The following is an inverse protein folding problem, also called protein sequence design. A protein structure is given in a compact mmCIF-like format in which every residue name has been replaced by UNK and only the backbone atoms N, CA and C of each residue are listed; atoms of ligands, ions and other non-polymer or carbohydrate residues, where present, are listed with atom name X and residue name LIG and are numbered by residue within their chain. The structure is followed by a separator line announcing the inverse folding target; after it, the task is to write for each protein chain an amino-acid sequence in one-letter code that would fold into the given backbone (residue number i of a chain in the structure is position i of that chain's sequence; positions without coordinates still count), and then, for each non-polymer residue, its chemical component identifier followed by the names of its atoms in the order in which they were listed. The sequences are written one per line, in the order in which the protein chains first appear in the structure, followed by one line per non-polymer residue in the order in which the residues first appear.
data_IF_390982666135
#
_entry.id   IF_390982666135
#
_cell.length_a   1.000
_cell.length_b   1.000
_cell.length_c   1.000
_cell.angle_alpha   90.00
_cell.angle_beta   90.00
_cell.angle_gamma   90.00
#
_symmetry.space_group_name_H-M   'P 1'
#
loop_
_entity.id
_entity.type
_entity.pdbx_description
1 polymer ?
#
# COMPACT_ATOMS: atom_id res chain seq x y z
N UNK A 1 -45.51 44.63 -6.04
CA UNK A 1 -44.08 44.87 -6.71
C UNK A 1 -43.61 43.16 -6.38
N UNK A 2 -42.86 42.44 -7.35
CA UNK A 2 -42.68 41.41 -7.30
C UNK A 2 -41.12 40.59 -6.88
N UNK A 3 -40.97 40.45 -6.25
CA UNK A 3 -39.62 40.38 -5.46
C UNK A 3 -38.39 39.68 -6.46
N UNK A 4 -37.20 39.95 -7.29
CA UNK A 4 -36.33 39.10 -7.50
C UNK A 4 -36.32 37.65 -7.00
N UNK A 5 -36.49 36.92 -8.18
CA UNK A 5 -35.80 35.58 -7.99
C UNK A 5 -34.59 35.62 -7.83
N UNK A 6 -34.08 35.33 -6.94
CA UNK A 6 -32.30 35.17 -6.99
C UNK A 6 -32.54 33.84 -8.01
N UNK A 7 -31.73 33.83 -9.09
CA UNK A 7 -31.57 32.50 -10.14
C UNK A 7 -30.40 32.30 -9.29
N UNK A 8 -30.17 30.84 -8.82
CA UNK A 8 -29.11 30.00 -8.58
C UNK A 8 -28.22 29.43 -9.78
N UNK A 9 -27.34 30.31 -9.84
CA UNK A 9 -26.45 29.35 -11.14
C UNK A 9 -25.93 28.33 -10.81
N UNK A 10 -26.51 26.97 -10.98
CA UNK A 10 -25.81 25.74 -10.78
C UNK A 10 -24.78 25.34 -11.37
N UNK A 11 -23.81 26.21 -11.40
CA UNK A 11 -22.60 25.67 -12.61
C UNK A 11 -22.56 24.44 -12.56
N UNK A 12 -23.19 23.60 -13.92
CA UNK A 12 -22.85 22.75 -14.39
C UNK A 12 -21.51 22.15 -14.57
N UNK A 13 -20.94 21.66 -13.25
CA UNK A 13 -19.74 20.68 -13.46
C UNK A 13 -19.84 19.48 -14.60
N UNK A 14 -19.07 20.16 -15.79
CA UNK A 14 -19.27 19.21 -16.99
C UNK A 14 -19.16 17.42 -16.38
N UNK A 15 -20.16 16.50 -16.20
CA UNK A 15 -20.17 15.22 -15.45
C UNK A 15 -18.67 14.45 -16.66
N UNK A 16 -18.10 15.03 -17.51
CA UNK A 16 -17.44 14.31 -18.58
C UNK A 16 -15.81 14.50 -17.91
N UNK A 17 -15.05 13.46 -18.20
CA UNK A 17 -13.59 13.03 -18.09
C UNK A 17 -12.98 14.24 -19.04
N UNK A 18 -11.97 15.17 -18.72
CA UNK A 18 -11.38 15.42 -19.47
C UNK A 18 -10.18 15.15 -20.09
N UNK A 19 -9.07 15.21 -20.78
CA UNK A 19 -8.00 14.72 -21.19
C UNK A 19 -6.99 14.76 -19.70
N UNK A 20 -7.35 16.38 -19.36
CA UNK A 20 -6.62 16.76 -18.17
C UNK A 20 -6.45 15.91 -16.69
N UNK A 21 -7.72 15.56 -16.80
CA UNK A 21 -8.08 14.42 -15.42
C UNK A 21 -7.45 13.31 -15.80
N UNK A 22 -7.22 12.44 -17.12
CA UNK A 22 -6.66 11.31 -17.37
C UNK A 22 -5.30 11.40 -17.06
N UNK A 23 -4.64 12.61 -17.70
CA UNK A 23 -3.48 12.98 -17.28
C UNK A 23 -2.69 13.24 -16.02
N UNK A 24 -3.50 13.86 -15.19
CA UNK A 24 -3.55 14.24 -13.58
C UNK A 24 -3.36 12.39 -12.76
N UNK A 25 -4.35 11.05 -13.09
CA UNK A 25 -4.45 10.24 -12.82
C UNK A 25 -3.77 9.10 -12.62
N UNK A 26 -3.16 9.48 -14.27
CA UNK A 26 -1.96 8.65 -15.02
C UNK A 26 -0.87 9.28 -14.23
N UNK A 27 -0.19 10.65 -13.79
CA UNK A 27 0.62 11.01 -13.17
C UNK A 27 0.80 10.35 -11.61
N UNK A 28 -0.68 10.07 -10.78
CA UNK A 28 -0.28 10.18 -9.60
C UNK A 28 -0.35 8.48 -9.54
N UNK A 29 -0.81 8.02 -10.53
CA UNK A 29 -0.64 6.43 -10.54
C UNK A 29 1.10 6.23 -10.54
N UNK A 30 1.51 6.84 -11.61
CA UNK A 30 3.02 6.37 -11.50
C UNK A 30 4.07 7.06 -10.63
N UNK A 31 3.83 8.40 -9.72
CA UNK A 31 3.92 8.70 -8.55
C UNK A 31 3.64 7.58 -7.36
N UNK A 32 2.70 7.20 -7.35
CA UNK A 32 2.07 6.02 -5.97
C UNK A 32 2.97 5.21 -6.26
N UNK A 33 3.10 4.78 -7.77
CA UNK A 33 3.78 3.13 -8.28
C UNK A 33 5.45 3.32 -7.75
N UNK A 34 6.11 3.90 -7.62
CA UNK A 34 7.38 4.94 -7.72
C UNK A 34 6.92 4.79 -5.71
N UNK A 35 6.55 6.05 -5.80
CA UNK A 35 6.67 5.75 -3.65
C UNK A 35 6.19 4.71 -3.33
N UNK A 36 5.24 3.99 -3.78
CA UNK A 36 4.90 2.61 -2.67
C UNK A 36 6.18 1.69 -2.95
N UNK A 37 6.32 1.32 -4.08
CA UNK A 37 7.58 0.57 -4.68
C UNK A 37 8.61 0.70 -3.94
N UNK A 38 9.72 2.24 -3.48
CA UNK A 38 10.26 2.24 -2.54
C UNK A 38 10.36 0.97 -1.20
N UNK A 39 9.16 0.37 -0.76
CA UNK A 39 9.26 -0.54 0.24
C UNK A 39 9.81 -1.87 -0.74
N UNK A 40 9.85 -2.18 -1.04
CA UNK A 40 9.86 -3.71 -2.25
C UNK A 40 11.09 -3.58 -2.75
N UNK A 41 11.74 -2.49 -3.23
CA UNK A 41 12.67 -2.62 -3.93
C UNK A 41 14.16 -2.82 -3.83
N UNK A 42 14.25 -3.23 -2.05
CA UNK A 42 15.05 -3.83 -1.54
C UNK A 42 15.36 -5.13 -1.45
N UNK A 43 13.89 -6.15 -1.72
CA UNK A 43 14.17 -7.30 -1.29
C UNK A 43 15.23 -7.91 -2.61
N UNK A 44 14.91 -7.98 -3.56
CA UNK A 44 16.25 -8.42 -4.80
C UNK A 44 17.63 -8.16 -4.25
N UNK A 45 17.77 -6.70 -3.82
CA UNK A 45 18.92 -6.45 -3.44
C UNK A 45 19.71 -7.26 -2.21
N UNK A 46 19.10 -7.69 -1.18
CA UNK A 46 19.35 -7.95 -0.11
C UNK A 46 20.95 -8.55 0.47
N UNK A 47 21.51 -9.31 -0.72
CA UNK A 47 22.15 -9.97 -1.20
C UNK A 47 23.46 -8.84 -1.22
N UNK A 48 23.08 -8.04 -2.02
CA UNK A 48 23.98 -6.95 -2.61
C UNK A 48 24.27 -5.84 -2.06
N UNK A 49 22.95 -5.83 -1.15
CA UNK A 49 23.88 -4.70 0.13
C UNK A 49 24.40 -5.09 1.02
N UNK A 50 24.34 -6.41 1.41
CA UNK A 50 24.97 -7.45 2.36
C UNK A 50 26.75 -7.35 2.51
N UNK A 51 26.57 -7.85 0.84
CA UNK A 51 28.06 -7.73 0.44
C UNK A 51 28.33 -6.26 0.15
N UNK A 52 27.83 -5.15 -0.13
CA UNK A 52 28.45 -3.87 -0.17
C UNK A 52 28.41 -3.62 1.33
N UNK A 53 28.14 -3.70 2.27
CA UNK A 53 28.23 -2.84 3.65
C UNK A 53 28.76 -4.18 4.76
N UNK A 54 29.14 -5.16 4.28
CA UNK A 54 29.91 -6.18 5.21
C UNK A 54 28.98 -6.68 6.60
N UNK A 55 27.39 -6.46 5.89
CA UNK A 55 26.41 -7.23 7.09
C UNK A 55 26.04 -8.61 6.45
N UNK A 56 25.54 -9.27 7.25
CA UNK A 56 24.30 -10.69 7.06
C UNK A 56 23.66 -10.24 6.26
N UNK A 57 22.87 -11.38 5.08
CA UNK A 57 21.41 -11.13 4.61
C UNK A 57 20.29 -10.73 5.36
N UNK A 58 20.28 -10.85 6.50
CA UNK A 58 19.04 -11.31 7.55
C UNK A 58 19.61 -9.11 7.95
N UNK A 59 20.54 -9.18 8.16
CA UNK A 59 20.85 -7.52 8.57
C UNK A 59 20.44 -6.64 7.59
N UNK A 60 20.80 -6.81 6.31
CA UNK A 60 20.73 -6.25 5.32
C UNK A 60 19.15 -6.07 4.61
N UNK A 61 18.70 -6.87 5.39
CA UNK A 61 16.79 -6.65 5.02
C UNK A 61 16.03 -5.92 5.93
N UNK A 62 16.92 -5.60 6.77
CA UNK A 62 16.21 -4.45 7.70
C UNK A 62 16.58 -2.98 7.26
N UNK A 63 17.16 -3.05 5.89
CA UNK A 63 16.94 -1.57 5.35
C UNK A 63 15.55 -1.22 4.60
N UNK A 64 14.95 -2.50 4.25
CA UNK A 64 13.55 -1.89 3.94
C UNK A 64 12.46 -1.95 4.73
N UNK A 65 12.96 -3.07 5.84
CA UNK A 65 12.54 -2.54 7.18
C UNK A 65 12.25 -1.20 7.82
N UNK A 66 12.86 -0.67 7.57
CA UNK A 66 13.73 0.77 8.44
C UNK A 66 12.45 1.71 7.54
N UNK A 67 12.83 1.51 6.26
CA UNK A 67 11.57 2.09 5.55
C UNK A 67 10.20 1.92 5.89
N UNK A 68 10.12 0.63 5.34
CA UNK A 68 8.44 0.31 5.96
C UNK A 68 7.89 1.11 7.35
N UNK A 69 8.52 0.92 8.25
CA UNK A 69 8.33 1.06 9.73
C UNK A 69 7.89 2.74 9.48
N UNK A 70 8.74 3.06 9.46
CA UNK A 70 8.82 5.13 9.45
C UNK A 70 7.95 5.39 8.42
N UNK A 71 7.35 4.33 7.15
CA UNK A 71 6.13 5.01 6.09
C UNK A 71 5.00 4.39 6.51
N UNK A 72 4.88 3.11 7.46
CA UNK A 72 3.84 3.23 8.30
C UNK A 72 3.82 3.90 9.42
N UNK A 73 3.95 4.57 10.30
CA UNK A 73 4.35 5.21 11.24
C UNK A 73 3.76 6.80 10.88
N UNK A 74 4.14 7.31 9.86
CA UNK A 74 4.23 8.26 8.83
C UNK A 74 2.30 8.86 8.30
N UNK A 75 1.78 7.75 8.34
CA UNK A 75 -0.14 7.94 8.12
C UNK A 75 -0.53 8.03 9.35
N UNK A 76 0.33 7.41 10.80
CA UNK A 76 -0.42 8.18 11.80
C UNK A 76 -0.11 9.44 12.18
N UNK A 77 1.04 9.75 11.79
CA UNK A 77 1.50 11.39 11.81
C UNK A 77 0.86 12.02 10.75
N UNK A 78 0.83 12.29 9.59
CA UNK A 78 0.18 12.80 8.78
C UNK A 78 -0.80 12.59 7.93
N UNK A 79 -1.67 11.59 8.45
CA UNK A 79 -3.05 11.29 7.94
C UNK A 79 -4.10 12.45 7.45
N UNK A 80 -3.99 13.66 8.02
CA UNK A 80 -4.71 14.86 8.71
C UNK A 80 -3.67 16.37 8.23
N UNK A 81 -2.69 16.19 7.05
CA UNK A 81 -1.68 16.99 6.69
C UNK A 81 -1.98 17.86 5.56
N UNK A 82 -2.49 17.08 4.70
CA UNK A 82 -3.22 17.55 3.59
C UNK A 82 -4.58 18.06 3.35
N UNK A 83 -5.72 17.83 4.44
CA UNK A 83 -6.45 18.42 4.63
C UNK A 83 -6.53 20.25 5.77
N UNK A 84 -5.19 20.35 6.03
CA UNK A 84 -4.86 21.39 6.82
C UNK A 84 -4.25 22.11 5.63
N UNK A 85 -3.42 21.98 5.50
CA UNK A 85 -2.37 22.68 4.23
C UNK A 85 -2.54 22.66 2.85
N UNK A 86 -3.69 21.65 2.42
CA UNK A 86 -4.10 21.64 0.89
C UNK A 86 -3.58 20.41 0.07
N UNK A 87 -3.95 19.46 -0.97
CA UNK A 87 -3.74 18.40 -0.87
C UNK A 87 -2.49 18.69 -2.55
N UNK A 88 -2.84 19.26 -3.02
CA UNK A 88 -1.73 19.54 -3.99
C UNK A 88 -0.29 20.19 -3.29
N UNK A 89 -0.52 21.32 -2.65
CA UNK A 89 0.85 21.89 -1.87
C UNK A 89 1.40 20.38 -1.07
N UNK A 90 0.69 19.63 -0.65
CA UNK A 90 1.12 18.54 0.55
C UNK A 90 2.15 17.50 -0.20
N UNK A 91 1.27 17.22 -1.18
CA UNK A 91 2.10 16.29 -2.27
C UNK A 91 2.99 16.37 -2.89
N UNK A 92 3.12 17.62 -3.64
CA UNK A 92 4.08 18.52 -4.03
C UNK A 92 5.49 18.14 -2.84
N UNK A 93 4.79 18.80 -1.75
CA UNK A 93 6.42 19.34 -1.17
C UNK A 93 7.05 17.75 -0.45
N UNK A 94 5.80 16.65 -0.28
CA UNK A 94 5.81 15.17 0.04
C UNK A 94 6.97 14.24 -1.40
N UNK A 95 6.70 14.63 -2.32
CA UNK A 95 7.75 14.16 -3.28
C UNK A 95 8.67 15.10 -3.59
N UNK A 96 9.42 16.15 -3.36
CA UNK A 96 10.56 16.88 -3.07
C UNK A 96 10.79 16.59 -1.96
N UNK A 97 10.36 16.20 -1.02
CA UNK A 97 10.69 15.93 0.56
C UNK A 97 11.64 14.25 0.03
N UNK A 98 10.72 13.33 -0.61
CA UNK A 98 11.14 12.47 -1.15
C UNK A 98 12.48 12.38 -1.75
N UNK A 99 12.46 12.95 -2.61
CA UNK A 99 13.30 13.11 -3.65
C UNK A 99 14.77 13.44 -2.63
N UNK A 100 14.78 13.87 -2.23
CA UNK A 100 16.04 14.44 -1.07
C UNK A 100 16.16 13.85 -0.15
N UNK A 101 15.63 12.52 0.66
CA UNK A 101 15.49 11.48 1.21
C UNK A 101 15.96 10.70 0.38
N UNK A 102 15.64 10.32 -1.30
CA UNK A 102 16.16 9.28 -2.08
C UNK A 102 17.70 9.52 -2.37
N UNK A 103 18.05 10.38 -2.41
CA UNK A 103 19.10 11.41 -2.54
C UNK A 103 20.14 10.91 -1.57
N UNK A 104 19.74 11.19 -0.45
CA UNK A 104 20.29 10.68 0.98
C UNK A 104 20.91 9.12 1.02
N UNK A 105 20.22 8.41 0.37
CA UNK A 105 20.06 7.08 0.33
C UNK A 105 21.37 6.69 -0.42
N UNK A 106 21.14 7.24 -1.55
CA UNK A 106 22.50 6.70 -2.52
C UNK A 106 23.92 7.48 -1.81
N UNK A 107 24.25 8.36 -1.02
CA UNK A 107 25.54 8.69 -0.16
C UNK A 107 25.74 8.47 0.91
N UNK A 108 24.84 7.41 1.35
CA UNK A 108 25.14 6.77 2.73
C UNK A 108 26.38 6.08 3.10
N UNK A 109 27.69 6.10 4.20
CA UNK A 109 28.83 6.07 3.84
C UNK A 109 29.25 4.33 4.67
N UNK A 110 27.92 4.11 5.49
CA UNK A 110 27.78 2.73 6.23
C UNK A 110 26.39 2.45 6.36
N UNK A 111 25.83 1.37 7.21
CA UNK A 111 24.72 0.38 6.80
C UNK A 111 23.77 1.10 8.15
N UNK A 112 24.32 2.12 9.33
CA UNK A 112 23.89 2.25 10.03
C UNK A 112 22.98 3.66 9.72
N UNK A 113 23.85 4.10 8.73
CA UNK A 113 23.63 5.62 8.24
C UNK A 113 22.32 5.50 7.52
N UNK A 114 22.50 4.27 6.81
CA UNK A 114 21.56 3.79 5.41
C UNK A 114 19.91 3.58 6.12
N UNK A 115 20.40 2.69 7.30
CA UNK A 115 19.08 2.59 7.77
C UNK A 115 18.33 3.95 8.27
N UNK A 116 18.77 4.77 8.47
CA UNK A 116 18.27 6.22 8.68
C UNK A 116 17.99 6.77 8.29
N UNK A 117 18.96 6.61 6.63
CA UNK A 117 18.42 7.44 5.46
C UNK A 117 16.66 6.52 5.07
N UNK A 118 16.70 5.47 5.17
CA UNK A 118 15.74 5.13 4.57
C UNK A 118 14.61 5.32 5.55
N UNK A 119 14.78 5.22 6.95
CA UNK A 119 13.25 5.43 7.83
C UNK A 119 13.28 7.22 7.51
N UNK A 120 14.02 7.96 7.40
CA UNK A 120 13.91 9.06 6.78
C UNK A 120 12.86 9.36 5.37
N UNK A 121 13.38 8.51 4.09
CA UNK A 121 12.63 8.15 3.13
C UNK A 121 11.36 7.89 3.07
N UNK A 122 11.03 6.63 4.07
CA UNK A 122 9.73 6.44 4.51
C UNK A 122 8.68 7.05 4.81
N UNK A 123 9.27 8.19 5.41
CA UNK A 123 8.70 9.32 6.62
C UNK A 123 8.21 9.86 5.45
N UNK A 124 9.06 10.63 4.52
CA UNK A 124 8.72 11.53 3.29
C UNK A 124 7.56 10.65 2.03
N UNK A 125 7.43 9.54 2.20
CA UNK A 125 6.78 8.81 0.96
C UNK A 125 5.57 8.74 1.72
N UNK A 126 5.39 8.63 3.13
CA UNK A 126 4.10 8.07 3.19
C UNK A 126 2.88 9.20 3.39
N UNK A 127 3.52 10.71 2.81
CA UNK A 127 2.36 11.58 2.86
C UNK A 127 1.74 11.46 1.31
N UNK A 128 2.46 10.85 0.02
CA UNK A 128 1.58 10.91 -0.80
C UNK A 128 0.63 10.09 -0.92
N UNK A 129 0.14 8.51 -0.36
CA UNK A 129 -0.98 8.13 -1.10
C UNK A 129 -1.72 8.58 -0.19
N UNK A 130 -2.23 8.89 0.76
CA UNK A 130 -3.50 9.60 1.41
C UNK A 130 -4.06 10.58 1.07
N UNK A 131 -3.05 11.32 0.24
CA UNK A 131 -2.93 12.43 -0.10
C UNK A 131 -3.27 12.87 -1.51
N UNK A 132 -2.59 11.85 -2.43
CA UNK A 132 -3.16 11.56 -4.00
C UNK A 132 -4.69 11.00 -3.85
N UNK A 133 -5.25 10.04 -3.21
CA UNK A 133 -6.61 9.08 -3.18
C UNK A 133 -7.39 10.81 -2.44
N UNK A 134 -6.97 11.02 -1.73
CA UNK A 134 -8.10 12.46 -1.37
C UNK A 134 -7.79 13.61 -2.76
N UNK A 135 -6.77 14.09 -3.44
CA UNK A 135 -6.87 14.68 -4.91
C UNK A 135 -7.55 13.88 -5.73
N UNK A 136 -7.60 12.91 -5.94
CA UNK A 136 -8.37 11.67 -6.75
C UNK A 136 -10.34 12.05 -6.75
N UNK A 137 -10.37 12.34 -5.61
CA UNK A 137 -12.26 12.35 -5.30
C UNK A 137 -12.13 13.93 -5.14
N UNK A 138 -11.16 14.61 -5.21
CA UNK A 138 -11.52 16.16 -5.56
C UNK A 138 -11.87 16.93 -7.06
N UNK A 139 -10.74 16.28 -7.78
CA UNK A 139 -10.58 16.58 -9.14
C UNK A 139 -11.14 16.11 -10.13
N UNK A 140 -11.48 14.89 -10.03
CA UNK A 140 -12.61 14.26 -10.62
C UNK A 140 -13.75 14.53 -10.79
N UNK A 141 -15.07 14.46 -11.97
CA UNK A 141 -16.09 14.24 -11.55
C UNK A 141 -16.76 13.25 -11.19
N UNK A 142 -18.11 13.44 -10.25
CA UNK A 142 -18.25 12.94 -8.96
C UNK A 142 -18.89 10.89 -9.59
N UNK A 143 -19.14 10.34 -10.82
CA UNK A 143 -19.33 9.91 -11.17
C UNK A 143 -18.09 8.88 -11.54
N UNK A 144 -16.92 9.24 -12.03
CA UNK A 144 -15.59 9.08 -12.23
C UNK A 144 -14.43 8.58 -10.89
N UNK A 145 -15.13 9.44 -9.54
CA UNK A 145 -14.47 8.98 -8.56
C UNK A 145 -13.99 7.53 -8.11
N UNK A 146 -15.02 6.82 -8.06
CA UNK A 146 -15.07 5.28 -7.98
C UNK A 146 -13.69 4.42 -9.00
N UNK A 147 -13.99 4.87 -9.82
CA UNK A 147 -12.71 4.53 -11.05
C UNK A 147 -11.19 4.90 -10.57
N UNK A 148 -11.17 5.92 -10.35
CA UNK A 148 -9.74 6.63 -10.08
C UNK A 148 -9.47 6.29 -8.63
N UNK A 149 -9.92 6.02 -7.71
CA UNK A 149 -9.76 5.12 -6.60
C UNK A 149 -9.42 3.64 -6.62
N UNK A 150 -10.07 2.82 -7.77
CA UNK A 150 -9.74 1.39 -8.41
C UNK A 150 -8.22 1.84 -8.94
N UNK A 151 -8.22 2.54 -9.63
CA UNK A 151 -6.90 2.57 -10.60
C UNK A 151 -5.63 2.93 -9.89
N UNK A 152 -5.81 3.98 -8.55
CA UNK A 152 -4.90 4.38 -7.93
C UNK A 152 -4.63 3.06 -6.48
N UNK A 153 -5.79 2.52 -6.16
CA UNK A 153 -5.19 1.06 -5.73
C UNK A 153 -4.61 0.39 -6.59
N UNK A 154 -5.41 -0.21 -7.42
CA UNK A 154 -4.28 -1.34 -8.20
C UNK A 154 -2.59 -0.74 -8.57
N UNK A 155 -2.54 0.59 -8.90
CA UNK A 155 -1.05 0.90 -9.17
C UNK A 155 -0.10 1.20 -7.58
N UNK A 156 -1.09 0.88 -6.65
CA UNK A 156 -0.42 0.62 -5.50
C UNK A 156 -0.26 -0.62 -5.09
N UNK A 157 -1.11 -1.89 -5.95
CA UNK A 157 -0.71 -3.02 -5.67
C UNK A 157 0.16 -3.88 -6.46
N UNK A 158 0.24 -3.22 -7.62
CA UNK A 158 1.74 -3.19 -8.56
C UNK A 158 2.73 -3.00 -8.53
N UNK A 159 2.77 -1.85 -7.23
CA UNK A 159 4.23 -1.07 -6.80
C UNK A 159 5.20 -2.87 -6.14
N UNK A 160 4.61 -3.50 -5.89
CA UNK A 160 5.69 -4.83 -5.04
C UNK A 160 5.86 -5.21 -5.90
N UNK A 161 5.46 -5.74 -7.05
CA UNK A 161 6.27 -6.81 -8.20
C UNK A 161 6.54 -5.69 -9.11
N UNK A 162 6.40 -4.80 -9.75
CA UNK A 162 7.25 -3.77 -10.52
C UNK A 162 8.45 -3.26 -10.16
N UNK A 163 8.65 -2.82 -8.61
CA UNK A 163 9.50 -2.04 -8.01
C UNK A 163 10.72 -3.44 -7.92
N UNK A 164 10.32 -4.62 -7.44
CA UNK A 164 11.09 -5.71 -7.11
C UNK A 164 11.33 -6.35 -8.79
N UNK A 165 11.01 -6.59 -9.89
CA UNK A 165 11.35 -6.48 -11.53
C UNK A 165 12.20 -5.72 -11.66
N UNK A 166 11.75 -4.40 -11.44
CA UNK A 166 12.97 -3.03 -11.70
C UNK A 166 14.46 -3.40 -11.26
N UNK A 167 14.26 -3.53 -10.05
CA UNK A 167 15.78 -3.83 -9.00
C UNK A 167 16.28 -5.12 -9.44
N UNK A 168 15.66 -5.62 -9.67
CA UNK A 168 16.37 -7.52 -9.75
C UNK A 168 16.49 -7.58 -11.64
N UNK A 169 16.38 -6.48 -12.43
CA UNK A 169 16.17 -6.41 -13.86
C UNK A 169 17.48 -5.31 -14.22
N UNK A 170 17.36 -4.10 -13.79
CA UNK A 170 18.23 -3.23 -13.81
C UNK A 170 20.39 -3.32 -13.72
N UNK A 171 20.39 -4.53 -13.03
CA UNK A 171 21.76 -4.90 -12.29
C UNK A 171 22.44 -3.66 -11.83
N UNK A 172 21.67 -2.67 -11.33
CA UNK A 172 21.85 -1.39 -10.76
C UNK A 172 22.01 -2.29 -9.15
N UNK A 173 22.92 -1.44 -8.40
CA UNK A 173 23.35 -0.92 -6.84
C UNK A 173 22.03 -0.23 -6.83
N UNK A 174 21.93 -0.71 -5.00
CA UNK A 174 20.92 0.78 -4.71
C UNK A 174 21.26 2.30 -4.41
N UNK A 175 22.45 2.41 -4.51
CA UNK A 175 22.81 3.68 -4.90
C UNK A 175 22.18 4.35 -6.19
N UNK A 176 22.60 3.53 -7.44
CA UNK A 176 22.22 4.09 -8.46
C UNK A 176 20.83 3.91 -9.09
N UNK A 177 20.45 2.93 -8.29
CA UNK A 177 18.73 3.02 -8.39
C UNK A 177 18.23 4.60 -7.61
N UNK A 178 18.85 4.30 -6.51
CA UNK A 178 18.21 5.86 -5.90
C UNK A 178 18.79 7.08 -6.64
N UNK A 179 19.77 7.40 -7.23
CA UNK A 179 20.34 8.44 -8.04
C UNK A 179 19.36 8.61 -9.04
N UNK A 180 18.95 6.89 -10.27
CA UNK A 180 17.97 7.21 -10.92
C UNK A 180 16.65 7.38 -10.72
N UNK A 181 16.05 7.16 -9.55
CA UNK A 181 14.64 7.48 -9.25
C UNK A 181 14.55 8.88 -8.24
N UNK A 182 15.13 9.23 -7.72
CA UNK A 182 15.11 10.76 -7.00
C UNK A 182 14.60 11.93 -8.32
N UNK A 183 15.45 12.06 -9.62
CA UNK A 183 14.51 13.29 -10.53
C UNK A 183 13.39 12.84 -10.85
N UNK A 184 13.16 11.26 -10.76
CA UNK A 184 11.48 10.80 -11.03
C UNK A 184 10.58 11.88 -10.39
N UNK A 185 10.56 11.79 -9.01
CA UNK A 185 10.11 12.28 -8.34
C UNK A 185 9.78 14.06 -7.75
N UNK A 186 10.66 14.13 -8.50
CA UNK A 186 10.97 15.97 -8.47
C UNK A 186 10.41 16.43 -9.56
N UNK A 187 10.01 15.29 -10.68
CA UNK A 187 9.26 15.65 -12.06
C UNK A 187 7.92 15.72 -11.64
N UNK A 188 7.78 14.47 -11.15
CA UNK A 188 6.45 14.18 -10.70
C UNK A 188 5.46 15.18 -9.87
N UNK A 189 6.37 16.07 -8.79
CA UNK A 189 5.92 17.18 -8.24
C UNK A 189 5.73 18.06 -9.25
N UNK A 190 6.53 18.62 -9.80
CA UNK A 190 6.43 19.21 -11.11
C UNK A 190 5.27 19.50 -12.01
N UNK A 191 4.87 18.01 -12.50
CA UNK A 191 3.53 17.73 -13.11
C UNK A 191 2.33 18.08 -12.74
N UNK A 192 2.36 17.27 -11.34
CA UNK A 192 1.37 17.32 -10.57
C UNK A 192 0.85 19.11 -10.03
N UNK A 193 2.06 19.67 -10.06
CA UNK A 193 1.70 21.12 -9.92
C UNK A 193 1.65 22.34 -10.73
N UNK A 194 1.16 21.35 -12.12
CA UNK A 194 0.98 21.90 -12.89
C UNK A 194 -0.38 21.54 -13.31
N UNK A 195 -0.38 20.17 -13.13
CA UNK A 195 -1.58 19.46 -13.72
C UNK A 195 -2.64 19.47 -12.63
N UNK A 196 -2.14 19.37 -11.48
CA UNK A 196 -3.44 19.86 -10.36
C UNK A 196 -4.07 21.23 -10.45
N UNK A 197 -5.43 21.61 -10.35
CA UNK A 197 -6.06 22.49 -10.43
C UNK A 197 -5.29 23.61 -9.40
N UNK A 198 -5.15 24.86 -9.05
CA UNK A 198 -5.24 25.48 -8.16
C UNK A 198 -5.89 25.67 -6.95
N UNK A 199 -5.39 25.99 -5.47
CA UNK A 199 -5.67 25.12 -4.40
C UNK A 199 -7.25 26.27 -4.61
N UNK A 200 -8.63 25.73 -4.62
CA UNK A 200 -9.78 26.37 -3.87
C UNK A 200 -9.60 26.77 -3.02
N UNK A 201 -10.21 28.02 -2.17
CA UNK A 201 -10.23 28.51 -0.96
C UNK A 201 -11.05 27.45 -0.10
N UNK A 202 -10.17 26.94 1.08
CA UNK A 202 -9.94 25.49 1.93
C UNK A 202 -11.52 25.81 3.07
N UNK A 203 -12.59 25.28 1.76
CA UNK A 203 -14.09 26.02 2.16
C UNK A 203 -14.51 24.53 2.86
N UNK A 204 -13.62 23.97 3.81
CA UNK A 204 -13.89 23.52 4.57
C UNK A 204 -13.84 23.79 5.85
N UNK A 205 -14.95 23.97 6.10
CA UNK A 205 -15.05 24.20 8.07
C UNK A 205 -14.29 23.41 8.31
N UNK A 206 -12.94 23.26 9.10
CA UNK A 206 -12.47 22.50 9.78
C UNK A 206 -13.48 21.69 10.96
N UNK A 207 -13.77 20.58 10.48
CA UNK A 207 -14.43 19.77 11.83
C UNK A 207 -12.87 19.39 12.36
N UNK A 208 -12.73 20.60 13.35
CA UNK A 208 -11.83 19.99 14.45
C UNK A 208 -12.17 18.36 14.93
N UNK A 209 -11.39 17.68 14.99
CA UNK A 209 -11.96 16.15 14.89
C UNK A 209 -12.48 16.23 16.65
N UNK A 210 -13.97 16.83 16.63
CA UNK A 210 -14.33 16.56 17.94
C UNK A 210 -13.97 14.74 18.73
N UNK A 211 -13.24 15.29 20.25
CA UNK A 211 -12.22 14.29 20.63
C UNK A 211 -13.14 13.15 20.40
N UNK A 212 -13.71 12.23 19.57
CA UNK A 212 -14.40 11.10 19.33
C UNK A 212 -13.13 10.27 19.97
N UNK A 213 -13.70 9.25 21.22
CA UNK A 213 -12.97 8.65 21.71
C UNK A 213 -12.24 7.99 20.57
N UNK A 214 -10.95 7.72 21.14
CA UNK A 214 -10.24 6.55 20.26
C UNK A 214 -10.90 5.25 21.25
N UNK A 215 -11.19 4.71 22.31
CA UNK A 215 -11.50 4.28 22.96
C UNK A 215 -13.08 3.11 22.24
N UNK A 216 -13.63 3.62 21.61
CA UNK A 216 -14.70 3.83 20.65
C UNK A 216 -14.64 2.73 19.72
N UNK A 217 -13.32 2.74 18.86
CA UNK A 217 -12.75 1.92 17.92
C UNK A 217 -12.36 0.74 18.48
N UNK A 218 -11.71 0.76 19.44
CA UNK A 218 -11.15 -0.45 20.30
C UNK A 218 -12.24 -1.28 20.98
N UNK A 219 -13.71 -1.11 20.57
CA UNK A 219 -14.83 -1.42 21.43
C UNK A 219 -15.18 -2.46 20.45
N UNK A 220 -14.87 -1.83 19.09
CA UNK A 220 -15.98 -2.69 17.71
C UNK A 220 -14.77 -3.99 17.49
N UNK A 221 -14.82 -5.10 17.55
CA UNK A 221 -14.26 -6.25 17.01
C UNK A 221 -14.33 -6.64 16.02
N UNK A 222 -15.13 -6.03 14.95
CA UNK A 222 -14.96 -6.17 13.53
C UNK A 222 -13.77 -5.38 13.05
N UNK A 223 -13.78 -3.64 13.85
CA UNK A 223 -12.80 -2.90 13.00
C UNK A 223 -11.18 -3.78 13.74
N UNK A 224 -11.21 -4.06 14.82
CA UNK A 224 -9.95 -5.00 15.58
C UNK A 224 -10.06 -5.88 14.55
N UNK A 225 -10.66 -7.13 14.15
CA UNK A 225 -10.32 -8.38 13.23
C UNK A 225 -9.92 -7.92 12.13
N UNK A 226 -9.89 -6.40 11.33
CA UNK A 226 -9.47 -5.98 10.14
C UNK A 226 -8.44 -5.28 10.37
N UNK A 227 -8.20 -4.54 11.37
CA UNK A 227 -6.40 -4.48 11.68
C UNK A 227 -5.65 -5.65 11.54
N UNK A 228 -6.34 -6.68 12.81
CA UNK A 228 -5.05 -7.63 12.35
C UNK A 228 -5.24 -8.23 11.21
N UNK A 229 -6.21 -8.56 10.37
CA UNK A 229 -5.69 -8.70 8.77
C UNK A 229 -5.54 -8.25 8.09
N UNK A 230 -5.27 -6.99 8.49
CA UNK A 230 -4.68 -5.83 7.57
C UNK A 230 -3.23 -5.89 7.91
N UNK A 231 -2.31 -6.06 8.82
CA UNK A 231 -1.23 -6.82 9.55
C UNK A 231 -0.56 -8.08 8.57
N UNK A 232 -1.60 -9.35 8.49
CA UNK A 232 -1.34 -10.66 8.02
C UNK A 232 -1.38 -10.13 6.63
N UNK A 233 -2.26 -9.69 5.42
CA UNK A 233 -2.17 -9.66 4.40
C UNK A 233 -1.24 -9.28 3.31
N UNK A 234 -0.36 -8.25 4.29
CA UNK A 234 0.43 -7.82 3.11
C UNK A 234 2.07 -8.36 3.54
N UNK A 235 1.80 -9.25 4.92
CA UNK A 235 2.95 -9.71 5.72
C UNK A 235 3.15 -11.19 4.92
N UNK A 236 2.01 -11.71 4.50
CA UNK A 236 2.47 -13.01 3.71
C UNK A 236 2.53 -12.56 2.43
N UNK A 237 1.89 -11.79 1.70
CA UNK A 237 2.56 -11.31 0.60
C UNK A 237 3.93 -11.10 0.18
N UNK A 238 4.66 -10.27 1.03
CA UNK A 238 5.58 -9.95 1.14
C UNK A 238 6.89 -11.15 1.53
N UNK A 239 6.01 -12.09 2.82
CA UNK A 239 7.23 -13.24 3.16
C UNK A 239 6.94 -14.04 1.72
N UNK A 240 6.09 -14.11 0.66
CA UNK A 240 6.06 -15.13 -0.14
C UNK A 240 7.19 -14.73 -1.14
N UNK A 241 7.70 -13.59 -1.79
CA UNK A 241 8.19 -12.93 -2.39
C UNK A 241 10.02 -13.02 -2.22
N UNK A 242 9.72 -12.94 -0.67
CA UNK A 242 10.71 -12.75 -0.14
C UNK A 242 11.79 -13.88 0.29
N UNK A 243 10.77 -14.86 0.24
CA UNK A 243 11.40 -16.20 0.59
C UNK A 243 11.44 -17.16 -0.91
N UNK A 244 10.93 -16.49 -1.87
CA UNK A 244 11.15 -17.15 -3.10
C UNK A 244 12.20 -16.64 -3.03
N UNK A 245 13.03 -14.85 -3.35
CA UNK A 245 14.09 -14.66 -3.66
C UNK A 245 15.58 -15.62 -2.69
N UNK A 246 15.00 -15.64 -1.20
CA UNK A 246 15.98 -16.04 -0.50
C UNK A 246 16.21 -18.22 -1.06
N UNK A 247 15.56 -18.30 -1.16
CA UNK A 247 15.21 -19.81 -1.30
C UNK A 247 15.26 -20.16 -3.15
N UNK A 248 15.56 -19.34 -3.68
CA UNK A 248 15.54 -20.02 -5.18
C UNK A 248 16.18 -20.88 -6.00
N UNK A 249 17.98 -20.73 -5.36
CA UNK A 249 18.75 -22.14 -5.67
C UNK A 249 18.35 -23.21 -5.07
N UNK A 250 17.38 -23.29 -4.06
CA UNK A 250 16.94 -24.65 -3.70
C UNK A 250 15.72 -24.90 -4.34
N UNK A 251 14.94 -23.89 -4.64
CA UNK A 251 13.59 -24.35 -5.54
C UNK A 251 13.61 -24.36 -6.68
N UNK A 252 15.02 -24.17 -7.32
CA UNK A 252 15.18 -24.26 -8.83
C UNK A 252 13.77 -23.27 -9.77
N UNK A 253 13.71 -22.38 -9.20
CA UNK A 253 12.64 -20.89 -9.58
C UNK A 253 13.61 -19.88 -9.76
N UNK A 254 13.50 -19.33 -11.06
CA UNK A 254 13.77 -18.25 -11.67
C UNK A 254 12.40 -17.03 -10.42
N UNK A 255 12.50 -16.24 -9.54
CA UNK A 255 12.29 -15.36 -9.02
C UNK A 255 11.53 -13.97 -9.68
N UNK A 256 12.13 -14.10 -11.00
CA UNK A 256 11.46 -13.18 -11.99
C UNK A 256 10.14 -13.84 -12.36
N UNK A 257 10.37 -14.81 -12.85
CA UNK A 257 9.13 -15.24 -13.71
C UNK A 257 7.91 -15.63 -12.66
N UNK A 258 8.47 -15.92 -11.30
CA UNK A 258 7.09 -15.88 -9.74
C UNK A 258 6.47 -14.63 -10.46
N UNK A 259 7.30 -13.71 -9.79
CA UNK A 259 6.59 -12.18 -9.69
C UNK A 259 5.92 -12.39 -11.22
N UNK A 260 6.29 -12.12 -11.87
CA UNK A 260 5.92 -11.50 -13.54
C UNK A 260 4.33 -12.66 -13.75
N UNK A 261 4.49 -13.70 -13.56
CA UNK A 261 2.72 -14.51 -13.45
C UNK A 261 1.86 -14.02 -12.05
N UNK A 262 2.19 -13.62 -11.05
CA UNK A 262 1.61 -13.08 -10.24
C UNK A 262 1.02 -11.70 -10.58
N UNK A 263 1.73 -10.98 -11.55
CA UNK A 263 1.33 -9.65 -11.68
C UNK A 263 -0.32 -9.51 -12.60
N UNK A 264 -0.38 -10.59 -13.28
CA UNK A 264 -1.98 -10.23 -14.23
C UNK A 264 -3.53 -10.63 -12.93
N UNK A 265 -2.86 -11.30 -11.88
CA UNK A 265 -4.24 -11.45 -10.94
C UNK A 265 -3.92 -10.35 -10.14
N UNK A 266 -3.61 -9.04 -10.24
CA UNK A 266 -3.66 -7.83 -9.59
C UNK A 266 -4.88 -7.63 -9.97
N UNK A 267 -5.28 -7.51 -11.71
CA UNK A 267 -6.45 -6.86 -11.52
C UNK A 267 -7.61 -7.55 -10.85
N UNK A 268 -7.60 -8.21 -10.15
CA UNK A 268 -8.71 -8.89 -9.70
C UNK A 268 -9.17 -8.18 -8.23
N UNK A 269 -8.36 -6.72 -8.28
CA UNK A 269 -8.88 -5.75 -7.80
C UNK A 269 -10.15 -5.13 -8.03
N UNK A 270 -9.90 -4.81 -9.31
CA UNK A 270 -11.43 -4.72 -10.18
C UNK A 270 -12.66 -5.21 -9.49
N UNK A 271 -12.85 -6.70 -8.84
CA UNK A 271 -13.53 -7.33 -9.16
C UNK A 271 -14.18 -7.16 -7.47
N UNK A 272 -13.12 -6.55 -6.52
CA UNK A 272 -13.39 -6.31 -4.99
C UNK A 272 -14.72 -5.37 -4.94
N UNK A 273 -14.82 -4.20 -5.38
CA UNK A 273 -16.01 -3.49 -5.51
C UNK A 273 -17.46 -4.28 -5.76
N UNK A 274 -17.82 -5.03 -7.26
CA UNK A 274 -18.86 -5.69 -7.04
C UNK A 274 -18.98 -6.84 -6.04
N UNK A 275 -18.19 -7.54 -5.80
CA UNK A 275 -18.13 -8.76 -4.74
C UNK A 275 -18.50 -7.89 -3.30
N UNK A 276 -18.16 -7.07 -3.12
CA UNK A 276 -18.50 -6.39 -2.00
C UNK A 276 -19.76 -5.87 -1.76
N UNK A 277 -20.10 -5.26 -2.73
CA UNK A 277 -22.11 -4.80 -2.93
C UNK A 277 -22.81 -6.43 -2.87
N UNK A 278 -22.13 -7.31 -3.57
CA UNK A 278 -23.28 -8.66 -3.36
C UNK A 278 -22.94 -9.54 -2.33
N UNK A 279 -21.80 -9.94 -1.48
CA UNK A 279 -21.66 -10.17 -0.21
C UNK A 279 -20.98 -9.47 0.86
N UNK A 280 -21.15 -8.70 1.05
CA UNK A 280 -20.25 -7.66 1.47
C UNK A 280 -18.55 -7.81 1.73
N UNK A 281 -18.41 -6.47 2.38
CA UNK A 281 -16.71 -5.82 2.21
C UNK A 281 -16.08 -7.65 3.22
N UNK A 282 -16.98 -7.88 4.22
CA UNK A 282 -15.96 -8.83 5.35
C UNK A 282 -15.93 -10.25 4.58
N UNK A 283 -17.01 -10.71 4.13
CA UNK A 283 -17.12 -11.81 3.27
C UNK A 283 -16.22 -11.29 2.30
N UNK A 284 -15.62 -10.74 1.02
CA UNK A 284 -15.29 -10.56 0.06
C UNK A 284 -13.52 -10.16 0.58
N UNK A 285 -13.50 -9.62 1.56
CA UNK A 285 -11.94 -9.37 2.38
C UNK A 285 -11.40 -11.11 2.64
N UNK A 286 -12.50 -11.84 3.51
CA UNK A 286 -11.95 -12.74 4.21
C UNK A 286 -11.88 -14.27 2.65
N UNK A 287 -12.49 -14.04 2.07
CA UNK A 287 -12.20 -15.17 0.53
C UNK A 287 -11.29 -14.88 0.08
N UNK A 288 -10.36 -13.59 -0.04
CA UNK A 288 -9.42 -13.55 -0.37
C UNK A 288 -8.21 -13.61 0.42
N UNK A 289 -8.27 -13.58 1.92
CA UNK A 289 -7.34 -13.54 3.15
C UNK A 289 -7.49 -15.72 2.67
N UNK A 290 -8.29 -16.40 2.56
CA UNK A 290 -8.27 -18.10 2.36
C UNK A 290 -7.69 -17.96 1.40
N UNK A 291 -7.61 -17.63 0.25
CA UNK A 291 -7.21 -17.47 -1.34
C UNK A 291 -5.91 -17.54 -0.91
N UNK A 292 -5.25 -16.55 -0.59
CA UNK A 292 -3.77 -16.26 -0.04
C UNK A 292 -3.43 -17.37 0.94
N UNK A 293 -3.85 -17.49 1.50
CA UNK A 293 -3.86 -18.86 2.47
C UNK A 293 -3.75 -19.92 2.07
N UNK A 294 -4.58 -20.07 0.81
CA UNK A 294 -4.27 -21.05 -0.06
C UNK A 294 -2.88 -21.44 -0.68
N UNK A 295 -2.67 -20.06 -1.70
CA UNK A 295 -1.29 -20.10 -2.47
C UNK A 295 -0.54 -20.34 -1.24
N UNK A 296 -0.30 -19.96 -0.25
CA UNK A 296 0.81 -20.55 0.72
C UNK A 296 1.14 -21.33 0.94
N UNK A 297 0.18 -22.46 1.34
CA UNK A 297 -0.29 -23.91 1.48
C UNK A 297 0.73 -24.45 0.60
N UNK A 298 0.08 -24.06 -0.45
CA UNK A 298 0.79 -24.42 -2.15
C UNK A 298 2.08 -24.65 -2.26
N UNK A 299 2.71 -23.21 -1.79
CA UNK A 299 3.96 -22.52 -2.02
C UNK A 299 4.41 -23.54 -0.70
N UNK A 300 4.28 -24.09 0.21
CA UNK A 300 4.78 -25.35 0.72
C UNK A 300 5.20 -26.67 0.37
N UNK A 301 4.50 -27.02 -0.81
CA UNK A 301 4.84 -28.40 -1.74
C UNK A 301 6.63 -28.34 -1.94
N UNK A 302 6.82 -26.96 -2.09
CA UNK A 302 8.41 -26.24 -2.63
C UNK A 302 8.78 -26.51 -4.51
N UNK A 303 7.09 -27.28 -4.97
CA UNK A 303 7.77 -27.52 -6.41
C UNK A 303 7.65 -26.11 -7.53
N UNK A 304 8.47 -26.34 -8.20
CA UNK A 304 8.50 -24.89 -9.20
C UNK A 304 7.30 -24.24 -9.84
N UNK A 305 6.53 -25.32 -10.42
CA UNK A 305 5.13 -24.86 -11.27
C UNK A 305 4.47 -24.53 -10.25
N UNK A 306 4.34 -25.00 -9.06
CA UNK A 306 2.80 -24.85 -7.85
C UNK A 306 3.24 -23.28 -7.43
N UNK A 307 4.45 -22.74 -7.17
CA UNK A 307 4.94 -21.88 -6.75
C UNK A 307 4.60 -20.27 -7.44
N UNK A 308 4.61 -20.89 -9.26
CA UNK A 308 4.15 -19.74 -10.13
C UNK A 308 2.78 -19.51 -9.87
N UNK A 309 2.07 -21.15 -9.54
CA UNK A 309 0.27 -20.91 -9.63
C UNK A 309 0.33 -20.14 -8.24
N UNK A 310 0.89 -20.01 -7.06
CA UNK A 310 0.78 -19.66 -5.99
C UNK A 310 1.14 -18.12 -5.99
N UNK A 311 1.94 -18.12 -6.51
CA UNK A 311 2.13 -16.50 -7.38
C UNK A 311 0.85 -15.94 -7.37
N UNK A 312 -0.33 -16.28 -8.35
CA UNK A 312 -0.81 -15.72 -9.02
C UNK A 312 -2.16 -15.76 -7.86
N UNK A 313 -2.60 -16.69 -7.32
CA UNK A 313 -3.51 -16.63 -6.43
C UNK A 313 -3.20 -15.89 -5.37
N UNK A 314 -2.10 -16.21 -4.80
CA UNK A 314 -2.22 -15.25 -3.52
C UNK A 314 -1.64 -13.67 -4.24
N UNK A 315 -1.22 -13.14 -5.14
CA UNK A 315 -2.13 -11.67 -6.00
C UNK A 315 -3.12 -11.46 -6.55
N UNK A 316 -4.02 -12.58 -6.22
CA UNK A 316 -5.64 -12.53 -6.38
C UNK A 316 -6.55 -12.40 -5.02
N UNK A 317 -6.10 -12.94 -4.16
CA UNK A 317 -6.37 -13.10 -3.09
C UNK A 317 -6.16 -11.95 -2.51
N UNK A 318 -5.08 -11.21 -2.16
CA UNK A 318 -4.41 -10.09 -1.57
C UNK A 318 -5.32 -8.96 -2.71
N UNK A 319 -5.15 -9.29 -3.68
CA UNK A 319 -6.10 -8.05 -4.59
C UNK A 319 -7.66 -7.80 -4.65
N UNK A 320 -8.63 -8.85 -3.69
CA UNK A 320 -9.28 -9.38 -3.09
C UNK A 320 -9.68 -8.40 -1.73
N UNK A 321 -8.63 -9.01 -0.75
CA UNK A 321 -8.79 -8.74 0.43
C UNK A 321 -8.62 -7.43 0.96
N UNK A 322 -7.65 -6.34 -0.01
CA UNK A 322 -7.05 -4.78 0.69
C UNK A 322 -8.36 -4.20 0.47
N UNK A 323 -8.75 -4.38 -0.52
CA UNK A 323 -10.23 -3.25 -0.83
C UNK A 323 -11.31 -3.89 -0.13
N UNK A 324 -11.42 -5.24 0.44
CA UNK A 324 -12.55 -5.36 0.87
C UNK A 324 -12.19 -5.39 2.18
N UNK A 325 -10.62 -5.29 3.15
CA UNK A 325 -10.58 -4.59 4.45
C UNK A 325 -11.10 -3.46 4.64
N UNK A 326 -10.72 -2.41 3.69
CA UNK A 326 -10.79 -0.76 3.44
C UNK A 326 -12.28 -0.48 3.78
N UNK A 327 -12.87 -1.26 3.24
CA UNK A 327 -14.30 -1.09 2.81
C UNK A 327 -15.00 -1.70 4.18
N UNK A 328 -14.80 -2.77 4.75
CA UNK A 328 -14.72 -3.28 6.26
C UNK A 328 -14.70 -2.06 7.41
N UNK A 329 -13.47 -1.35 7.22
CA UNK A 329 -13.35 -0.15 8.44
C UNK A 329 -14.25 0.95 8.32
N UNK A 330 -13.79 0.99 6.82
CA UNK A 330 -15.00 2.63 6.69
C UNK A 330 -16.29 2.05 6.92
N UNK A 331 -17.18 0.82 6.55
CA UNK A 331 -18.34 0.87 6.74
C UNK A 331 -18.38 0.48 8.26
N UNK A 332 -17.84 0.51 8.67
CA UNK A 332 -18.07 0.13 10.75
C UNK A 332 -17.94 1.68 11.35
N UNK A 333 -16.79 2.01 10.90
CA UNK A 333 -16.39 3.77 11.45
C UNK A 333 -17.22 4.54 11.68
N UNK A 334 -17.63 5.22 12.67
CA UNK A 334 -18.60 6.53 12.87
C UNK A 334 -18.09 7.97 11.77
N UNK A 335 -18.74 8.27 11.39
CA UNK A 335 -18.26 9.47 10.19
C UNK A 335 -16.82 10.52 11.06
N UNK A 336 -17.36 10.77 12.13
CA UNK A 336 -15.98 11.71 13.58
C UNK A 336 -14.80 10.22 13.30
N UNK A 337 -14.68 9.21 12.85
CA UNK A 337 -13.73 8.20 13.02
C UNK A 337 -13.25 7.91 12.19
N UNK A 338 -14.16 7.83 11.07
CA UNK A 338 -13.49 7.25 9.70
C UNK A 338 -12.15 7.27 9.41
N UNK A 339 -11.71 8.29 9.18
CA UNK A 339 -10.09 8.74 9.14
C UNK A 339 -9.28 8.13 9.99
N UNK A 340 -9.32 8.26 11.38
CA UNK A 340 -8.42 7.68 12.20
C UNK A 340 -8.57 6.15 12.14
N UNK A 341 -9.74 5.50 11.68
CA UNK A 341 -9.44 3.89 11.85
C UNK A 341 -8.73 3.20 10.54
N UNK A 342 -9.22 3.92 9.41
CA UNK A 342 -8.29 4.06 8.14
C UNK A 342 -6.64 4.31 8.18
N UNK A 343 -6.44 5.14 9.09
CA UNK A 343 -4.78 5.68 9.01
C UNK A 343 -4.47 4.62 9.86
N UNK A 344 -4.79 4.13 11.08
CA UNK A 344 -4.30 2.61 11.72
C UNK A 344 -4.86 1.17 10.91
N UNK A 345 -5.48 1.35 9.92
CA UNK A 345 -5.45 0.04 8.97
C UNK A 345 -4.52 0.17 8.01
N UNK A 346 -4.01 1.32 7.73
CA UNK A 346 -3.10 1.15 6.81
C UNK A 346 -1.58 1.78 7.46
N UNK A 347 -1.59 1.80 8.81
CA UNK A 347 -0.28 1.64 9.83
C UNK A 347 0.01 0.25 9.81
N UNK A 348 -1.07 -0.67 10.04
CA UNK A 348 -1.09 -2.07 10.18
C UNK A 348 -1.11 -2.98 8.86
N UNK A 349 -1.15 -2.39 8.26
CA UNK A 349 -1.24 -2.97 6.89
C UNK A 349 0.29 -3.05 6.25
N UNK A 350 0.92 -1.96 6.45
CA UNK A 350 2.50 -1.95 5.92
C UNK A 350 3.58 -1.60 6.89
N UNK A 351 3.14 -1.99 8.51
CA UNK A 351 3.74 -2.94 8.90
C UNK A 351 4.12 -4.20 8.89
N UNK A 352 2.64 -4.54 8.47
CA UNK A 352 2.73 -6.06 8.19
C UNK A 352 4.34 -6.30 6.97
N UNK A 353 3.96 -5.36 6.15
CA UNK A 353 4.90 -5.72 4.82
C UNK A 353 6.15 -5.39 5.38
N UNK A 354 6.41 -4.30 6.58
CA UNK A 354 7.66 -3.86 6.53
C UNK A 354 8.39 -4.85 7.64
N UNK A 355 7.94 -5.65 8.40
CA UNK A 355 8.81 -7.23 9.04
C UNK A 355 8.73 -8.21 8.41
N UNK A 356 7.73 -8.63 7.08
CA UNK A 356 7.79 -9.50 6.46
C UNK A 356 9.55 -10.04 5.59
N UNK A 357 10.23 -9.05 5.77
CA UNK A 357 11.60 -9.79 4.76
C UNK A 357 12.18 -9.74 5.95
N UNK A 358 12.26 -9.42 6.97
CA UNK A 358 13.54 -10.61 8.14
C UNK A 358 13.20 -11.58 8.68
N UNK A 359 11.50 -10.83 9.04
CA UNK A 359 10.87 -12.88 9.27
C UNK A 359 10.97 -13.63 8.68
N UNK A 360 10.95 -13.39 7.21
CA UNK A 360 10.99 -14.67 6.08
C UNK A 360 12.36 -15.60 6.08
N UNK A 361 13.19 -14.27 6.07
CA UNK A 361 14.38 -15.44 6.87
C UNK A 361 14.86 -15.94 7.81
N UNK A 362 14.51 -15.24 8.75
CA UNK A 362 14.73 -16.23 10.15
C UNK A 362 13.39 -17.78 9.55
N UNK A 363 12.33 -17.36 9.66
CA UNK A 363 11.22 -18.80 9.26
C UNK A 363 11.95 -19.58 8.31
N UNK A 364 12.68 -19.06 7.82
CA UNK A 364 13.46 -20.44 6.73
C UNK A 364 15.08 -20.52 7.52
N UNK A 365 15.26 -20.09 8.32
CA UNK A 365 16.18 -20.75 9.22
C UNK A 365 15.61 -22.09 10.11
N UNK A 366 14.48 -21.83 10.43
CA UNK A 366 13.89 -22.56 10.87
C UNK A 366 13.30 -23.97 10.60
N UNK A 367 12.56 -23.75 9.66
CA UNK A 367 12.47 -24.77 8.48
C UNK A 367 11.59 -24.06 7.25
N UNK A 368 11.89 -24.69 5.68
CA UNK A 368 11.59 -24.25 5.03
C UNK A 368 9.82 -24.42 4.86
N UNK A 369 9.11 -25.00 5.56
CA UNK A 369 8.17 -25.43 5.89
C UNK A 369 7.34 -24.06 6.25
N UNK A 370 7.75 -23.33 7.59
CA UNK A 370 7.68 -22.71 8.46
C UNK A 370 7.41 -21.32 7.61
N UNK A 371 8.18 -20.47 6.50
CA UNK A 371 8.15 -19.54 5.86
C UNK A 371 7.10 -19.87 4.79
N UNK A 372 6.29 -20.68 5.05
CA UNK A 372 4.71 -20.53 3.73
C UNK A 372 4.02 -20.71 4.85
N UNK A 373 3.79 -21.84 5.64
CA UNK A 373 2.23 -22.37 6.82
C UNK A 373 2.17 -21.43 7.69
N UNK A 374 3.44 -20.54 8.13
CA UNK A 374 3.01 -19.29 9.36
C UNK A 374 2.47 -18.12 8.84
N UNK A 375 2.66 -17.95 7.69
CA UNK A 375 1.94 -16.48 7.23
C UNK A 375 0.61 -17.16 6.74
N UNK A 376 0.49 -18.57 6.20
CA UNK A 376 -0.79 -19.05 5.92
C UNK A 376 -2.49 -18.95 6.70
N UNK A 377 -1.12 -19.58 8.35
CA UNK A 377 -2.10 -19.98 9.13
C UNK A 377 -2.40 -18.46 9.71
N UNK A 378 -1.56 -17.43 9.83
CA UNK A 378 -2.12 -16.20 10.44
C UNK A 378 -3.11 -15.47 9.52
N UNK A 379 -2.98 -15.72 7.67
CA UNK A 379 -3.86 -15.33 7.37
C UNK A 379 -5.52 -16.19 7.17
N UNK A 380 -5.34 -17.44 7.62
CA UNK A 380 -6.64 -18.24 7.99
C UNK A 380 -7.27 -17.84 9.51
N UNK A 381 -6.68 -17.53 10.19
CA UNK A 381 -6.78 -16.75 11.79
C UNK A 381 -7.59 -16.04 11.57
N UNK A 382 -7.25 -15.00 10.35
CA UNK A 382 -7.38 -13.46 10.20
C UNK A 382 -8.88 -13.59 9.42
N UNK A 383 -9.09 -14.56 8.50
CA UNK A 383 -10.35 -14.80 7.81
C UNK A 383 -11.75 -15.05 8.77
N UNK A 384 -11.41 -15.39 9.51
CA UNK A 384 -12.03 -16.69 10.75
C UNK A 384 -12.73 -15.49 12.09
N UNK A 385 -11.38 -14.67 12.06
CA UNK A 385 -11.80 -13.25 13.05
C UNK A 385 -12.74 -12.25 12.37
N UNK A 386 -12.76 -12.14 10.93
CA UNK A 386 -13.76 -11.02 10.14
C UNK A 386 -15.18 -11.99 10.10
N UNK A 387 -15.00 -12.87 9.93
CA UNK A 387 -16.19 -13.56 9.27
C UNK A 387 -16.75 -14.21 11.23
N UNK A 388 -16.36 -14.31 12.54
CA UNK A 388 -16.87 -14.72 13.60
C UNK A 388 -17.86 -13.00 14.20
N UNK A 389 -16.77 -11.85 13.82
CA UNK A 389 -17.01 -10.48 14.54
C UNK A 389 -18.38 -10.06 13.40
N UNK A 390 -19.31 -10.99 12.80
CA UNK A 390 -19.81 -10.16 11.36
C UNK A 390 -21.15 -10.75 12.16
N UNK A 391 -21.47 -12.13 12.98
CA UNK A 391 -22.15 -12.43 13.55
C UNK A 391 -23.23 -11.67 14.46
N UNK A 392 -21.83 -10.84 15.51
CA UNK A 392 -21.95 -10.06 16.74
C UNK A 392 -22.84 -8.34 16.18
N UNK A 393 -22.85 -8.25 15.09
CA UNK A 393 -23.53 -6.75 15.14
C UNK A 393 -24.95 -7.12 14.80
N UNK A 394 -25.26 -6.43 15.66
CA UNK A 394 -26.75 -6.67 15.65
C UNK A 394 -27.55 -5.35 14.73
N UNK A 395 -28.59 -5.76 14.21
CA UNK A 395 -29.48 -5.17 13.38
C UNK A 395 -30.09 -3.93 13.64
N UNK A 396 -29.08 -3.09 13.30
CA UNK A 396 -29.96 -1.48 13.87
C UNK A 396 -30.97 -1.24 13.30
#
# INVERSE_FOLDING_TARGET
MPRPQSTVNVNFQSNNLTGRHGALLALLMVCGLAVVGQLYLTIPLVAAIGAQFGVEPSEAALSGTAFGIAYAAGFLIFGGLSDRFGRKRVIVLGLAATALATLLVALMPSFGWLLAARALQGLCASIFPPAALSLVTEELPPPHRPLGVSLMSFAFLVAAPAAQLLAASSGLSLAALMLALAPGYLLGALGLWIAAAAPGPANHPGAAPAAASATSLLRDGGIIAAWAAALTVLFGFVCFFSGVQTMAPQLGVDPQAVRLFGLPALAFAFAAAPLARSYGPAITASFGLVVAALALGLAALAQPTLLLVASALLSAGVALAVPGLIATVANRASASNRARALAIYTFALFLGASLAPPLAQWLATLAAAALWLVPAALLLLAALGLIATRRTAKPS
#
